data_IF_666650112174
#
_entry.id   IF_666650112174
#
_cell.length_a   1.000
_cell.length_b   1.000
_cell.length_c   1.000
_cell.angle_alpha   90.00
_cell.angle_beta   90.00
_cell.angle_gamma   90.00
#
_symmetry.space_group_name_H-M   'P 1'
#
loop_
_entity.id
_entity.type
_entity.pdbx_description
1 polymer ?
#
# COMPACT_ATOMS: atom_id res chain seq x y z
N UNK A 1 2.28 15.06 11.69
CA UNK A 1 3.38 15.65 10.97
C UNK A 1 5.43 15.23 11.51
N UNK A 2 5.33 15.38 12.70
CA UNK A 2 6.87 14.43 12.94
C UNK A 2 6.56 12.59 12.25
N UNK A 3 6.06 12.02 12.23
CA UNK A 3 5.50 11.21 11.36
C UNK A 3 6.22 10.73 10.18
N UNK A 4 5.40 11.72 9.62
CA UNK A 4 6.07 12.08 7.83
C UNK A 4 7.32 12.06 7.73
N UNK A 5 8.07 13.20 9.10
CA UNK A 5 9.46 13.82 8.75
C UNK A 5 10.80 12.22 9.03
N UNK A 6 9.75 11.79 10.35
CA UNK A 6 10.83 10.54 10.83
C UNK A 6 10.89 9.73 9.54
N UNK A 7 10.01 9.29 8.52
CA UNK A 7 9.51 8.39 7.77
C UNK A 7 10.61 9.13 5.85
N UNK A 8 9.58 10.07 5.82
CA UNK A 8 10.68 11.04 4.36
C UNK A 8 11.79 11.14 4.52
N UNK A 9 12.91 11.92 5.64
CA UNK A 9 14.05 12.08 5.72
C UNK A 9 14.75 10.62 5.97
N UNK A 10 14.71 9.53 6.25
CA UNK A 10 15.74 8.62 6.41
C UNK A 10 15.55 7.43 4.65
N UNK A 11 14.24 7.68 4.04
CA UNK A 11 13.73 7.28 2.82
C UNK A 11 14.50 7.81 1.80
N UNK A 12 14.72 9.32 1.49
CA UNK A 12 15.47 10.44 0.81
C UNK A 12 17.11 10.14 1.21
N UNK A 13 17.38 9.95 2.44
CA UNK A 13 18.87 9.10 2.89
C UNK A 13 19.27 8.41 2.36
N UNK A 14 18.67 6.96 2.93
CA UNK A 14 18.76 5.81 2.38
C UNK A 14 18.75 5.85 0.21
N UNK A 15 18.07 6.48 -0.15
CA UNK A 15 17.87 6.46 -1.59
C UNK A 15 18.93 6.76 -1.91
N UNK A 16 19.50 8.33 -1.60
CA UNK A 16 20.65 9.13 -2.19
C UNK A 16 21.77 8.40 -1.36
N UNK A 17 21.91 7.46 -0.47
CA UNK A 17 22.67 7.07 -0.31
C UNK A 17 23.00 5.20 -0.99
N UNK A 18 22.09 4.80 -1.57
CA UNK A 18 22.01 3.14 -2.47
C UNK A 18 22.28 4.12 -3.80
N UNK A 19 22.08 4.84 -4.28
CA UNK A 19 22.01 5.66 -5.14
C UNK A 19 23.94 5.92 -4.99
N UNK A 20 24.50 6.66 -4.67
CA UNK A 20 26.09 6.90 -4.72
C UNK A 20 26.60 6.04 -4.65
N UNK A 21 26.16 4.83 -3.10
CA UNK A 21 27.07 3.23 -3.17
C UNK A 21 27.08 2.49 -4.27
N UNK A 22 26.32 2.61 -5.25
CA UNK A 22 26.26 1.57 -6.32
C UNK A 22 27.46 1.86 -7.26
N UNK A 23 28.27 3.03 -7.69
CA UNK A 23 29.66 3.77 -7.89
C UNK A 23 30.26 2.79 -7.08
N UNK A 24 30.64 2.21 -5.95
CA UNK A 24 31.38 1.46 -4.93
C UNK A 24 30.87 0.02 -4.78
N UNK A 25 29.67 -0.59 -5.76
CA UNK A 25 29.59 -1.88 -5.91
C UNK A 25 28.20 -1.90 -5.76
N UNK A 26 27.59 -2.71 -6.77
CA UNK A 26 26.35 -3.02 -6.95
C UNK A 26 25.46 -3.70 -5.55
N UNK A 27 26.50 -4.65 -5.08
CA UNK A 27 26.12 -5.18 -3.23
C UNK A 27 25.32 -4.24 -2.39
N UNK A 28 26.39 -3.03 -2.48
CA UNK A 28 26.00 -2.20 -1.28
C UNK A 28 24.80 -1.43 -1.65
N UNK A 29 24.59 -0.84 -2.66
CA UNK A 29 23.41 -0.34 -3.19
C UNK A 29 22.08 -1.31 -3.10
N UNK A 30 22.35 -2.56 -3.51
CA UNK A 30 20.92 -3.19 -2.79
C UNK A 30 20.66 -3.68 -1.51
N UNK A 31 21.43 -3.89 -0.63
CA UNK A 31 21.73 -3.75 0.82
C UNK A 31 20.91 -2.91 1.08
N UNK A 32 21.05 -1.35 0.36
CA UNK A 32 20.32 -0.18 1.65
C UNK A 32 19.23 -0.10 0.98
N UNK A 33 19.17 -0.38 -0.62
CA UNK A 33 17.70 -0.92 -0.91
C UNK A 33 16.64 -1.31 0.14
N UNK A 34 16.77 -2.68 0.87
CA UNK A 34 16.30 -3.53 1.87
C UNK A 34 15.65 -2.42 2.45
N UNK A 35 16.39 -1.54 3.78
CA UNK A 35 15.96 -0.41 4.45
C UNK A 35 15.13 0.52 3.89
N UNK A 36 15.80 0.99 2.81
CA UNK A 36 14.66 1.93 2.03
C UNK A 36 13.22 1.57 1.79
N UNK A 37 13.25 0.02 1.13
CA UNK A 37 11.40 -0.25 0.81
C UNK A 37 10.99 -0.13 2.37
N UNK A 38 11.34 -0.45 3.33
CA UNK A 38 10.81 0.13 4.50
C UNK A 38 10.21 1.04 4.74
N UNK A 39 10.63 2.17 4.24
CA UNK A 39 10.43 3.47 4.85
C UNK A 39 9.44 3.63 3.72
N UNK A 40 9.67 3.06 2.39
CA UNK A 40 8.49 3.29 1.49
C UNK A 40 7.40 2.48 1.42
N UNK A 41 7.13 1.44 1.88
CA UNK A 41 5.93 0.86 3.06
C UNK A 41 5.20 1.86 3.84
N UNK A 42 6.29 2.70 4.91
CA UNK A 42 5.81 3.79 5.83
C UNK A 42 4.92 4.68 5.03
N UNK A 43 5.96 5.26 3.92
CA UNK A 43 5.32 6.31 3.21
C UNK A 43 3.84 5.71 2.45
N UNK A 44 3.77 4.62 1.57
CA UNK A 44 2.10 4.10 1.82
C UNK A 44 1.11 4.14 2.67
N UNK A 45 1.46 3.74 4.17
CA UNK A 45 0.83 3.63 5.28
C UNK A 45 0.26 5.52 5.37
N UNK A 46 1.14 6.02 4.96
CA UNK A 46 0.49 7.85 5.20
C UNK A 46 0.00 7.92 4.25
N UNK A 47 0.00 7.70 3.23
CA UNK A 47 -0.56 7.97 2.08
C UNK A 47 -2.11 7.34 2.03
N UNK A 48 -2.18 6.13 2.64
CA UNK A 48 -3.80 5.06 2.96
C UNK A 48 -4.49 6.01 3.93
N UNK A 49 -3.72 6.67 5.46
CA UNK A 49 -4.54 7.28 5.65
C UNK A 49 -4.41 8.86 5.57
N UNK A 50 -3.90 9.25 4.53
CA UNK A 50 -4.68 10.48 3.80
C UNK A 50 -5.95 10.49 3.17
N UNK A 51 -5.43 9.61 2.31
CA UNK A 51 -7.16 8.73 1.46
C UNK A 51 -7.79 8.70 2.63
N UNK A 52 -8.09 8.37 3.45
CA UNK A 52 -9.33 8.48 4.40
C UNK A 52 -9.36 9.93 4.96
N UNK A 53 -8.25 10.67 5.01
CA UNK A 53 -8.53 12.14 5.17
C UNK A 53 -8.21 11.94 7.25
N UNK A 54 -7.23 11.10 7.62
CA UNK A 54 -7.55 10.92 9.03
C UNK A 54 -5.88 11.02 9.81
N UNK A 55 -5.19 11.67 8.48
CA UNK A 55 -3.21 11.78 9.05
C UNK A 55 -3.49 13.52 9.60
N UNK A 56 -4.27 14.50 8.62
CA UNK A 56 -4.08 15.63 9.17
C UNK A 56 -5.51 16.28 9.45
N UNK A 57 -6.00 17.31 10.48
CA UNK A 57 -7.08 17.83 10.90
C UNK A 57 -7.53 18.32 9.55
N UNK A 58 -6.83 18.88 7.91
CA UNK A 58 -7.23 19.49 7.30
C UNK A 58 -7.29 18.44 5.83
N UNK A 59 -8.53 18.16 5.30
CA UNK A 59 -8.20 17.26 4.44
C UNK A 59 -7.60 17.97 2.87
N UNK A 60 -7.60 19.01 3.21
CA UNK A 60 -6.86 19.58 1.68
C UNK A 60 -5.34 19.14 1.76
N UNK A 61 -4.83 19.34 2.97
CA UNK A 61 -3.62 18.53 3.67
C UNK A 61 -3.45 17.39 3.54
N UNK A 62 -4.23 16.74 3.71
CA UNK A 62 -4.01 14.92 3.14
C UNK A 62 -4.09 14.82 1.83
N UNK A 63 -4.85 15.46 0.95
CA UNK A 63 -5.21 15.00 -0.22
C UNK A 63 -3.50 15.82 -1.24
N UNK A 64 -3.02 17.09 -0.55
CA UNK A 64 -1.65 17.31 -1.51
C UNK A 64 -0.75 16.22 -0.80
N UNK A 65 -0.57 16.01 0.28
CA UNK A 65 0.24 15.19 1.08
C UNK A 65 0.67 14.02 0.45
N UNK A 66 -0.90 13.18 -0.13
CA UNK A 66 -1.48 11.89 -0.29
C UNK A 66 -0.83 11.62 -1.85
N UNK A 67 -0.98 13.33 -2.30
CA UNK A 67 -0.38 13.22 -4.24
C UNK A 67 0.81 12.71 -4.57
N UNK A 68 1.72 13.96 -3.58
CA UNK A 68 2.84 14.20 -3.35
C UNK A 68 3.80 12.22 -2.88
N UNK A 69 3.27 11.66 -2.07
CA UNK A 69 3.63 10.43 -1.84
C UNK A 69 3.11 9.29 -2.59
N UNK A 70 1.84 9.81 -3.35
CA UNK A 70 2.07 8.79 -4.68
C UNK A 70 2.71 8.88 -5.99
N UNK A 71 3.87 9.99 -5.76
CA UNK A 71 4.88 10.14 -7.17
C UNK A 71 5.71 8.75 -6.52
N UNK A 72 6.22 9.11 -5.03
CA UNK A 72 7.03 8.38 -4.44
C UNK A 72 6.55 7.34 -4.79
N UNK A 73 5.68 6.69 -4.07
CA UNK A 73 5.00 4.91 -4.43
C UNK A 73 4.53 4.38 -5.57
N UNK A 74 4.81 5.15 -6.86
CA UNK A 74 4.04 4.60 -7.93
C UNK A 74 2.39 4.70 -7.67
N UNK A 75 2.06 4.96 -7.12
CA UNK A 75 0.44 4.90 -6.71
C UNK A 75 -0.58 6.08 -6.91
N UNK A 76 -1.03 6.17 -7.92
CA UNK A 76 -1.44 7.26 -8.45
C UNK A 76 -2.86 7.87 -7.55
N UNK A 77 -2.72 9.01 -6.59
CA UNK A 77 -3.02 9.10 -5.33
C UNK A 77 -4.78 9.40 -5.32
N UNK A 78 -4.90 10.06 -6.61
CA UNK A 78 -6.65 10.01 -6.92
C UNK A 78 -7.59 9.10 -7.26
N UNK A 79 -6.79 8.18 -7.86
CA UNK A 79 -7.87 6.90 -8.49
C UNK A 79 -7.60 5.75 -7.28
N UNK A 80 -6.19 5.53 -6.86
CA UNK A 80 -5.98 4.64 -5.70
C UNK A 80 -6.87 5.14 -4.59
N UNK A 81 -7.11 5.94 -4.21
CA UNK A 81 -8.24 6.89 -3.17
C UNK A 81 -9.51 6.20 -3.39
N UNK A 82 -9.88 6.60 -4.67
CA UNK A 82 -11.45 5.95 -5.16
C UNK A 82 -11.58 4.48 -4.94
N UNK A 83 -10.88 3.97 -5.62
CA UNK A 83 -10.64 2.16 -6.01
C UNK A 83 -10.14 1.78 -4.20
N UNK A 84 -9.74 2.49 -3.24
CA UNK A 84 -9.62 2.08 -2.30
C UNK A 84 -10.91 2.01 -1.47
N UNK A 85 -11.76 3.39 -0.97
CA UNK A 85 -12.96 3.24 -0.83
C UNK A 85 -13.91 2.58 -1.21
N UNK A 86 -14.03 2.40 -2.75
CA UNK A 86 -15.05 1.09 -3.40
C UNK A 86 -14.86 -0.12 -2.34
N UNK A 87 -13.22 -0.25 -2.42
CA UNK A 87 -13.10 -1.71 -2.01
C UNK A 87 -13.54 -2.16 -0.27
N UNK A 88 -13.51 -0.28 0.57
CA UNK A 88 -13.81 -0.38 1.74
C UNK A 88 -15.51 -0.57 1.88
N UNK A 89 -16.05 0.22 0.77
CA UNK A 89 -17.62 -0.23 0.92
C UNK A 89 -18.14 -1.67 0.65
N UNK A 90 -16.94 -1.98 0.02
CA UNK A 90 -18.02 -3.45 -0.35
C UNK A 90 -17.15 -4.68 0.10
N UNK A 91 -16.05 -4.65 0.68
CA UNK A 91 -15.23 -5.49 1.51
C UNK A 91 -16.41 -5.92 2.29
N UNK A 92 -15.95 -7.37 2.67
CA UNK A 92 -17.28 -8.69 2.98
C UNK A 92 -18.25 -8.21 2.89
N UNK A 93 -18.45 -8.09 1.65
CA UNK A 93 -20.31 -7.80 1.32
C UNK A 93 -20.09 -8.70 0.04
N UNK A 94 -20.88 -10.18 0.41
CA UNK A 94 -21.00 -11.47 -0.68
C UNK A 94 -21.26 -10.90 -1.95
N UNK A 95 -22.48 -9.87 -1.76
CA UNK A 95 -23.40 -9.67 -3.05
C UNK A 95 -22.72 -8.76 -3.79
N UNK A 96 -21.54 -7.78 -3.76
CA UNK A 96 -20.99 -6.72 -4.32
C UNK A 96 -19.32 -6.84 -4.42
N UNK A 97 -18.80 -8.29 -4.57
CA UNK A 97 -18.03 -8.51 -4.89
C UNK A 97 -17.38 -7.79 -6.43
N UNK A 98 -16.01 -7.07 -5.69
CA UNK A 98 -15.44 -5.58 -6.56
C UNK A 98 -13.85 -6.24 -6.93
N UNK A 99 -13.26 -5.14 -7.32
CA UNK A 99 -11.72 -4.85 -7.50
C UNK A 99 -11.22 -4.77 -6.45
N UNK A 100 -10.28 -5.84 -5.83
CA UNK A 100 -9.05 -5.53 -4.19
C UNK A 100 -9.86 -6.24 -3.68
N UNK A 101 -11.25 -6.88 -3.35
CA UNK A 101 -12.08 -8.10 -2.73
C UNK A 101 -11.01 -9.41 -2.99
N UNK A 102 -10.45 -9.78 -1.75
CA UNK A 102 -10.55 -11.39 -1.34
C UNK A 102 -11.41 -12.34 -1.57
N UNK A 103 -11.54 -13.24 -2.72
CA UNK A 103 -12.42 -14.44 -3.08
C UNK A 103 -12.67 -15.12 -1.52
N UNK A 104 -13.80 -14.68 -1.29
CA UNK A 104 -14.74 -14.74 0.10
C UNK A 104 -15.57 -15.84 -0.89
N UNK A 105 -16.00 -17.18 0.03
CA UNK A 105 -17.06 -18.03 -0.77
C UNK A 105 -17.82 -17.92 0.52
N UNK A 106 -19.29 -17.74 0.38
CA UNK A 106 -20.51 -18.61 1.67
C UNK A 106 -20.33 -20.19 1.57
N UNK A 107 -20.82 -20.65 2.83
CA UNK A 107 -20.63 -21.97 2.82
C UNK A 107 -21.46 -22.52 2.25
N UNK A 108 -22.62 -22.21 1.51
CA UNK A 108 -23.45 -23.10 0.43
C UNK A 108 -22.77 -22.97 -1.02
N UNK A 109 -21.62 -21.97 -1.05
CA UNK A 109 -20.88 -21.90 -2.51
C UNK A 109 -19.70 -23.00 -1.98
N UNK A 110 -19.10 -23.25 -0.92
CA UNK A 110 -17.88 -24.28 -0.74
C UNK A 110 -18.37 -25.22 -0.91
N UNK A 111 -19.57 -26.00 -0.33
CA UNK A 111 -19.99 -27.46 -0.03
C UNK A 111 -19.73 -27.73 -1.33
N UNK A 112 -20.06 -27.29 -2.72
CA UNK A 112 -20.41 -28.31 -4.04
C UNK A 112 -19.03 -28.08 -4.26
N UNK A 113 -17.96 -27.34 -4.17
CA UNK A 113 -17.00 -27.42 -4.66
C UNK A 113 -16.27 -28.58 -4.54
N UNK A 114 -15.12 -29.15 -6.19
CA UNK A 114 -14.54 -30.75 -6.17
C UNK A 114 -13.83 -30.52 -5.45
N UNK A 115 -12.99 -31.55 -4.41
CA UNK A 115 -11.61 -31.69 -3.49
C UNK A 115 -10.44 -30.76 -4.18
N UNK A 116 -10.44 -30.83 -5.09
CA UNK A 116 -9.31 -29.79 -5.49
C UNK A 116 -9.46 -28.68 -5.33
N UNK A 117 -10.55 -28.41 -6.00
CA UNK A 117 -10.87 -26.60 -5.86
C UNK A 117 -11.12 -26.06 -4.37
N UNK A 118 -11.45 -27.12 -3.60
CA UNK A 118 -11.25 -27.13 -1.90
C UNK A 118 -10.03 -26.54 -1.21
N UNK A 119 -9.02 -27.69 -1.73
CA UNK A 119 -7.94 -27.29 -1.65
C UNK A 119 -7.00 -26.04 -2.00
N UNK A 120 -7.36 -25.73 -3.46
CA UNK A 120 -6.89 -24.30 -3.91
C UNK A 120 -7.90 -23.39 -2.95
N UNK A 121 -8.67 -23.21 -2.77
CA UNK A 121 -9.44 -22.52 -1.79
C UNK A 121 -8.64 -21.97 -0.80
N UNK A 122 -7.36 -20.99 -0.17
CA UNK A 122 -7.06 -20.58 0.89
C UNK A 122 -8.01 -19.24 1.31
N UNK A 123 -8.76 -19.53 2.31
CA UNK A 123 -9.31 -18.99 3.05
C UNK A 123 -8.30 -17.47 3.60
N UNK A 124 -8.08 -16.58 3.56
CA UNK A 124 -7.28 -15.79 4.40
C UNK A 124 -7.99 -15.93 5.43
#
# INVERSE_FOLDING_TARGET
MLELGVTLVPFVALWVLAAVAVHHGLWWGIALTIPAAGFLLRLFMIQHDCGHGSFFARRRADDWTGRLIGVLTFTPYDYWRRAHAAHHASAGNLDERGVGDITTLTVAEYRPLSRSRRLAYQSP
#
